data_IF_625766749721
#
_entry.id   IF_625766749721
#
_cell.length_a   1.000
_cell.length_b   1.000
_cell.length_c   1.000
_cell.angle_alpha   90.00
_cell.angle_beta   90.00
_cell.angle_gamma   90.00
#
_symmetry.space_group_name_H-M   'P 1'
#
loop_
_entity.id
_entity.type
_entity.pdbx_description
1 polymer ?
#
# COMPACT_ATOMS: atom_id res chain seq x y z
N UNK A 1 11.50 1.37 -0.77
CA UNK A 1 9.95 0.34 -0.52
C UNK A 1 9.29 0.22 -1.05
N UNK A 2 9.67 0.89 -2.26
CA UNK A 2 9.20 0.36 -4.02
C UNK A 2 10.02 -0.50 -4.11
N UNK A 3 9.11 -1.53 -5.03
CA UNK A 3 10.12 -2.48 -5.90
C UNK A 3 9.72 -2.87 -7.28
N UNK A 4 10.45 -2.38 -8.13
CA UNK A 4 10.32 -2.97 -9.51
C UNK A 4 9.84 -3.82 -9.91
N UNK A 5 8.76 -4.56 -9.76
CA UNK A 5 8.53 -5.69 -10.65
C UNK A 5 8.37 -5.73 -11.99
N UNK A 6 8.75 -6.32 -12.93
CA UNK A 6 9.08 -6.24 -14.39
C UNK A 6 7.95 -5.21 -15.23
N UNK A 7 6.41 -5.84 -14.93
CA UNK A 7 5.36 -5.29 -14.84
C UNK A 7 4.45 -4.91 -13.49
N UNK A 8 4.29 -2.93 -13.37
CA UNK A 8 4.10 -2.35 -12.62
C UNK A 8 2.75 -2.80 -11.93
N UNK A 9 2.59 -2.98 -10.58
CA UNK A 9 1.75 -4.03 -9.65
C UNK A 9 2.28 -3.55 -8.48
N UNK A 10 1.55 -3.56 -7.05
CA UNK A 10 1.18 -3.41 -5.31
C UNK A 10 2.40 -3.72 -5.15
N UNK A 11 2.88 -2.82 -4.46
CA UNK A 11 4.13 -3.48 -3.88
C UNK A 11 4.44 -2.11 -2.73
N UNK A 12 5.51 -3.34 -1.73
CA UNK A 12 5.87 -1.90 -0.68
C UNK A 12 5.11 -1.91 0.79
N UNK A 13 3.90 -2.80 0.70
CA UNK A 13 3.28 -2.71 2.23
C UNK A 13 3.82 -3.11 3.25
N UNK A 14 3.91 -3.07 4.52
CA UNK A 14 4.55 -3.13 5.61
C UNK A 14 3.22 -3.53 6.84
N UNK A 15 3.35 -4.68 7.17
CA UNK A 15 1.98 -5.26 7.89
C UNK A 15 2.53 -5.32 9.22
N UNK A 16 1.55 -5.01 10.34
CA UNK A 16 1.93 -5.49 11.59
C UNK A 16 2.87 -4.15 12.57
N UNK A 17 1.93 -2.49 11.53
CA UNK A 17 2.61 -1.93 11.92
C UNK A 17 2.36 -1.48 13.40
N UNK A 18 2.97 -0.68 14.44
CA UNK A 18 2.21 -0.15 15.26
C UNK A 18 2.25 1.00 15.69
N UNK A 19 3.14 2.13 14.56
CA UNK A 19 3.07 3.63 14.10
C UNK A 19 4.21 3.42 13.32
N UNK A 20 3.90 4.52 12.78
CA UNK A 20 4.55 5.13 11.16
C UNK A 20 4.79 6.35 11.29
N UNK A 21 5.94 7.14 11.22
CA UNK A 21 6.58 7.91 10.60
C UNK A 21 6.98 8.75 9.62
N UNK A 22 6.37 9.84 9.01
CA UNK A 22 7.45 10.35 8.00
C UNK A 22 7.59 11.80 8.15
N UNK A 23 9.11 12.20 7.21
CA UNK A 23 9.43 13.48 7.52
C UNK A 23 10.01 13.75 6.58
N UNK A 24 9.79 15.44 6.40
CA UNK A 24 10.89 15.57 5.05
C UNK A 24 12.47 16.00 5.61
N UNK A 25 13.11 16.04 4.99
CA UNK A 25 14.54 17.05 5.53
C UNK A 25 15.00 17.81 6.40
N UNK A 26 13.98 18.80 6.86
CA UNK A 26 13.85 19.73 7.92
C UNK A 26 13.42 18.93 9.38
N UNK A 27 12.76 17.56 9.53
CA UNK A 27 12.48 16.93 10.08
C UNK A 27 10.50 17.34 10.17
N UNK A 28 10.11 18.06 9.74
CA UNK A 28 8.68 18.44 9.62
C UNK A 28 8.06 17.02 9.49
N UNK A 29 7.17 16.59 10.09
CA UNK A 29 6.27 15.02 10.16
C UNK A 29 5.36 15.21 10.12
N UNK A 30 4.56 14.00 9.68
CA UNK A 30 3.31 13.30 10.59
C UNK A 30 3.51 11.90 11.16
N UNK A 31 3.24 11.54 12.57
CA UNK A 31 3.46 10.54 12.98
C UNK A 31 1.91 9.76 12.96
N UNK A 32 1.36 8.88 12.81
CA UNK A 32 0.66 7.58 12.75
C UNK A 32 0.58 6.37 13.43
N UNK A 33 -0.58 6.45 14.20
CA UNK A 33 -0.17 5.49 15.10
C UNK A 33 -1.80 4.79 15.34
N UNK A 34 -2.35 4.19 15.84
CA UNK A 34 -3.34 3.47 16.10
C UNK A 34 -3.29 2.61 17.60
N UNK A 35 -4.73 2.50 17.71
CA UNK A 35 -5.28 1.02 19.03
C UNK A 35 -5.10 -0.27 18.68
N UNK A 36 -4.62 -0.50 17.34
CA UNK A 36 -5.03 -1.97 16.87
C UNK A 36 -3.38 -1.21 16.09
N UNK A 37 -2.66 -3.03 15.09
CA UNK A 37 -2.10 -3.06 14.37
C UNK A 37 -2.76 -2.83 12.74
N UNK A 38 -1.92 -2.20 12.05
CA UNK A 38 -1.98 -1.64 10.49
C UNK A 38 -1.22 -2.18 9.90
N UNK A 39 -1.30 -1.86 8.17
CA UNK A 39 -0.67 -2.08 7.29
C UNK A 39 -0.11 -0.64 6.97
N UNK A 40 0.67 -0.33 5.97
CA UNK A 40 0.71 0.89 5.57
C UNK A 40 2.23 0.82 4.76
N UNK A 41 2.37 1.91 3.53
CA UNK A 41 2.90 2.00 2.87
C UNK A 41 3.37 3.62 2.42
N UNK A 42 4.53 4.05 1.78
CA UNK A 42 5.01 5.35 1.27
C UNK A 42 5.46 4.97 -0.02
N UNK A 43 5.13 5.65 -1.04
CA UNK A 43 5.69 5.40 -2.31
C UNK A 43 5.62 6.64 -3.02
N UNK A 44 6.81 7.22 -3.73
CA UNK A 44 6.70 8.22 -5.14
C UNK A 44 5.49 7.58 -6.11
N UNK A 45 4.39 7.28 -6.25
CA UNK A 45 3.99 6.68 -7.04
C UNK A 45 2.41 6.16 -6.69
N UNK A 46 1.43 6.92 -7.61
CA UNK A 46 0.00 6.40 -7.50
C UNK A 46 -0.63 5.28 -7.42
N UNK A 47 -1.58 4.83 -6.65
CA UNK A 47 -2.28 3.14 -6.83
C UNK A 47 -2.43 3.49 -8.84
N UNK A 48 -3.14 4.44 -9.23
CA UNK A 48 -3.56 4.37 -11.04
C UNK A 48 -2.26 4.01 -11.50
N UNK A 49 -1.31 4.57 -11.06
CA UNK A 49 -0.24 4.65 -12.34
C UNK A 49 0.96 3.13 -11.92
N UNK A 50 0.71 2.30 -10.96
CA UNK A 50 1.07 1.39 -10.76
C UNK A 50 -0.13 -0.03 -11.14
N UNK A 51 -1.42 0.71 -11.64
CA UNK A 51 -2.42 -0.21 -11.92
C UNK A 51 -2.62 0.00 -13.76
N UNK A 52 -2.07 -0.91 -14.45
CA UNK A 52 -2.70 -1.05 -15.85
C UNK A 52 -4.13 -1.23 -16.24
N UNK A 53 -4.94 -1.32 -15.29
CA UNK A 53 -6.57 -1.08 -15.29
C UNK A 53 -6.34 -2.71 -15.72
N UNK A 54 -8.13 -2.82 -16.82
CA UNK A 54 -8.93 -4.09 -16.73
C UNK A 54 -8.42 -4.66 -18.17
N UNK A 55 -7.66 -3.97 -18.81
CA UNK A 55 -6.95 -4.37 -20.49
C UNK A 55 -5.20 -4.45 -20.01
N UNK A 56 -4.47 -5.18 -20.52
CA UNK A 56 -2.85 -5.35 -20.12
C UNK A 56 -2.76 -4.23 -21.18
N UNK A 57 -1.75 -3.63 -20.37
CA UNK A 57 -1.02 -2.32 -21.66
C UNK A 57 0.80 -2.72 -21.88
N UNK A 58 1.16 -3.77 -21.42
CA UNK A 58 2.41 -4.14 -21.05
C UNK A 58 3.22 -3.08 -20.99
N UNK A 59 2.86 -2.55 -20.14
CA UNK A 59 3.51 -1.35 -19.09
C UNK A 59 4.89 -1.58 -18.45
N UNK A 60 6.16 -1.10 -18.12
CA UNK A 60 7.19 -1.45 -17.61
C UNK A 60 7.44 -0.77 -16.72
N UNK A 61 7.85 -0.85 -15.18
CA UNK A 61 7.78 0.05 -13.76
C UNK A 61 8.79 1.06 -14.43
N UNK A 62 9.99 1.41 -15.56
CA UNK A 62 10.96 2.05 -15.41
C UNK A 62 9.73 3.01 -16.70
N UNK A 63 8.92 3.01 -17.25
CA UNK A 63 8.20 3.87 -18.10
C UNK A 63 7.11 4.86 -17.29
N UNK A 64 7.19 4.53 -15.87
CA UNK A 64 6.31 5.10 -14.93
C UNK A 64 7.24 6.19 -14.21
N UNK A 65 6.74 7.46 -14.79
CA UNK A 65 7.45 8.41 -13.19
C UNK A 65 6.75 8.74 -12.68
N UNK A 66 7.86 8.90 -11.53
CA UNK A 66 7.66 9.29 -9.71
C UNK A 66 7.09 10.45 -9.40
N UNK A 67 5.94 10.46 -8.76
CA UNK A 67 5.52 11.77 -8.67
C UNK A 67 6.01 12.36 -7.59
N UNK A 68 5.66 13.56 -7.73
CA UNK A 68 6.39 14.60 -6.65
C UNK A 68 6.16 14.64 -5.33
N UNK A 69 4.91 13.88 -5.10
CA UNK A 69 4.61 13.80 -3.70
C UNK A 69 5.04 12.48 -3.05
N UNK A 70 4.64 12.15 -1.94
CA UNK A 70 4.56 10.56 -1.66
C UNK A 70 3.28 10.14 -1.34
N UNK A 71 3.15 9.31 -1.70
CA UNK A 71 1.64 8.73 -1.72
C UNK A 71 1.56 7.23 -0.35
N UNK A 72 0.75 7.69 0.38
CA UNK A 72 0.85 7.22 1.87
C UNK A 72 -0.39 6.52 2.26
N UNK A 73 0.12 4.44 2.02
CA UNK A 73 -1.73 4.34 2.01
C UNK A 73 -1.27 3.69 3.92
N UNK A 74 -2.41 3.63 4.35
CA UNK A 74 -2.90 3.14 5.86
C UNK A 74 -3.86 2.25 6.10
N UNK A 75 -3.53 1.11 5.50
CA UNK A 75 -4.84 0.11 5.83
C UNK A 75 -4.86 -0.66 7.20
N UNK A 76 -6.33 -0.49 7.68
CA UNK A 76 -6.27 -1.85 8.52
C UNK A 76 -6.57 -3.09 8.13
N UNK A 77 -6.28 -3.62 6.92
CA UNK A 77 -6.27 -4.84 6.31
C UNK A 77 -6.44 -4.63 4.60
N UNK A 78 -5.52 -5.58 4.16
CA UNK A 78 -5.72 -6.10 2.79
C UNK A 78 -5.92 -7.45 2.57
N UNK A 79 -6.38 -7.37 1.55
CA UNK A 79 -6.43 -9.10 0.97
C UNK A 79 -5.25 -9.42 0.72
N UNK A 80 -5.49 -10.95 1.30
CA UNK A 80 -4.02 -11.91 0.59
C UNK A 80 -3.73 -11.64 -1.24
N UNK A 81 -2.35 -12.15 -1.62
CA UNK A 81 -1.71 -11.99 -2.53
C UNK A 81 -2.85 -13.40 -3.26
N UNK A 82 -2.68 -14.10 -2.98
CA UNK A 82 -3.37 -15.46 -3.59
C UNK A 82 -1.94 -16.27 -4.22
N UNK A 83 -2.19 -16.54 -5.43
CA UNK A 83 -1.33 -17.26 -6.34
C UNK A 83 -0.85 -18.52 -6.10
N UNK A 84 -2.16 -19.44 -5.76
CA UNK A 84 -2.26 -20.89 -5.55
C UNK A 84 -2.30 -21.06 -7.45
N UNK A 85 -2.86 -20.54 -8.11
CA UNK A 85 -2.03 -20.66 -9.49
C UNK A 85 -2.89 -19.03 -9.70
N UNK A 86 -1.97 -18.76 -11.44
CA UNK A 86 -2.11 -17.02 -11.76
C UNK A 86 -3.15 -16.86 -13.05
N UNK A 87 -4.48 -18.35 -12.85
CA UNK A 87 -5.64 -18.09 -13.88
C UNK A 87 -7.14 -18.41 -12.86
N UNK A 88 -7.14 -17.84 -11.39
CA UNK A 88 -8.75 -17.57 -11.44
C UNK A 88 -8.72 -18.14 -9.79
N UNK A 89 -7.51 -18.78 -8.70
CA UNK A 89 -7.36 -19.38 -7.71
C UNK A 89 -7.30 -17.86 -7.21
N UNK A 90 -8.35 -17.28 -5.84
CA UNK A 90 -8.31 -16.23 -5.28
C UNK A 90 -7.41 -16.62 -4.13
N UNK A 91 -7.22 -16.29 -3.32
CA UNK A 91 -6.66 -16.12 -1.45
C UNK A 91 -7.10 -17.45 -0.95
N UNK A 92 -6.40 -18.34 -0.43
CA UNK A 92 -7.06 -18.98 0.53
C UNK A 92 -8.32 -17.85 1.81
N UNK A 93 -9.25 -19.14 2.35
CA UNK A 93 -10.16 -18.15 2.88
C UNK A 93 -9.98 -17.10 4.01
N UNK A 94 -9.22 -17.76 4.91
CA UNK A 94 -8.25 -17.05 6.16
C UNK A 94 -7.91 -15.52 5.38
N UNK A 95 -7.12 -15.28 4.18
CA UNK A 95 -6.61 -13.90 3.79
C UNK A 95 -7.30 -13.70 3.15
N UNK A 96 -9.06 -13.46 2.79
CA UNK A 96 -10.01 -12.58 2.13
C UNK A 96 -10.52 -11.85 3.17
N UNK A 97 -11.03 -10.56 2.94
CA UNK A 97 -11.57 -9.73 3.29
C UNK A 97 -13.38 -10.02 2.95
N UNK A 98 -14.25 -10.73 3.86
CA UNK A 98 -15.58 -10.97 3.58
C UNK A 98 -16.15 -9.89 3.65
N UNK A 99 -17.35 -9.34 2.84
CA UNK A 99 -18.33 -8.32 3.23
C UNK A 99 -18.58 -7.98 4.57
N UNK A 100 -18.40 -6.73 5.48
CA UNK A 100 -18.91 -6.81 6.67
C UNK A 100 -18.69 -5.52 6.86
N UNK A 101 -19.20 -4.91 8.38
CA UNK A 101 -18.73 -3.68 8.54
C UNK A 101 -17.72 -3.88 9.37
N UNK A 102 -16.58 -3.11 8.64
CA UNK A 102 -15.06 -2.49 9.53
C UNK A 102 -15.17 -1.26 10.24
N UNK A 103 -14.41 -1.14 11.33
CA UNK A 103 -14.11 0.04 12.10
C UNK A 103 -12.34 0.56 11.84
N UNK A 104 -11.57 1.27 11.24
CA UNK A 104 -10.29 1.75 11.33
C UNK A 104 -10.19 3.14 12.05
N UNK A 105 -9.42 3.28 13.28
CA UNK A 105 -8.92 4.41 13.93
C UNK A 105 -7.40 4.53 14.13
N UNK A 106 -7.75 6.02 13.51
CA UNK A 106 -5.91 6.22 13.78
C UNK A 106 -6.26 8.04 14.40
N UNK A 107 -4.95 8.45 14.81
CA UNK A 107 -4.21 9.35 15.25
C UNK A 107 -3.21 9.63 14.18
N UNK A 108 -3.55 11.02 13.67
CA UNK A 108 -2.23 11.84 13.28
C UNK A 108 -1.83 12.65 14.00
N UNK A 109 -0.53 12.94 13.83
CA UNK A 109 -0.14 13.81 14.91
C UNK A 109 1.43 14.44 14.37
N UNK A 110 1.38 15.74 14.13
CA UNK A 110 2.20 16.48 13.20
C UNK A 110 3.55 16.55 14.52
N UNK A 111 4.63 16.37 14.10
CA UNK A 111 6.17 16.99 14.77
C UNK A 111 7.05 17.62 14.02
N UNK A 112 7.78 17.74 14.21
CA UNK A 112 9.40 18.49 13.92
C UNK A 112 10.68 17.52 14.14
#
# INVERSE_FOLDING_TARGET
QFYPYIRPQENGNKTDVRWWRIADASGHGLMLDSDESFSASALHYTIEALDEGETKRQMHSHEIEPCDVTNLLFDKIQMGLGCVNSWGALPEPEYRIPYADYEFRIVLTPFK
#
